data_IF_057779371889
#
_entry.id   IF_057779371889
#
_cell.length_a   1.000
_cell.length_b   1.000
_cell.length_c   1.000
_cell.angle_alpha   90.00
_cell.angle_beta   90.00
_cell.angle_gamma   90.00
#
_symmetry.space_group_name_H-M   'P 1'
#
loop_
_entity.id
_entity.type
_entity.pdbx_description
1 polymer ?
#
# COMPACT_ATOMS: atom_id res chain seq x y z
N UNK A 1 11.18 -14.68 -0.78
CA UNK A 1 10.15 -14.23 -1.10
C UNK A 1 9.64 -12.76 -1.47
N UNK A 2 8.47 -12.56 -2.12
CA UNK A 2 8.43 -11.39 -2.58
C UNK A 2 7.84 -10.29 -0.56
N UNK A 3 8.38 -9.23 -1.04
CA UNK A 3 8.20 -8.30 -0.05
C UNK A 3 6.84 -7.62 -0.43
N UNK A 4 5.86 -7.91 0.21
CA UNK A 4 4.80 -7.45 -0.36
C UNK A 4 3.97 -6.12 0.92
N UNK A 5 3.96 -5.37 0.36
CA UNK A 5 3.23 -4.09 1.28
C UNK A 5 1.89 -4.35 1.62
N UNK A 6 1.34 -4.48 2.51
CA UNK A 6 0.13 -4.46 3.41
C UNK A 6 -1.28 -4.00 2.54
N UNK A 7 -0.85 -2.94 1.40
CA UNK A 7 -1.75 -2.58 0.44
C UNK A 7 -1.52 -3.40 -0.80
N UNK A 8 -0.40 -4.38 -1.66
CA UNK A 8 -0.55 -4.79 -2.02
C UNK A 8 0.55 -4.54 -3.45
N UNK A 9 1.53 -3.43 -2.61
CA UNK A 9 2.37 -2.83 -3.81
C UNK A 9 4.16 -3.92 -3.25
N UNK A 10 4.49 -4.26 -4.34
CA UNK A 10 5.61 -5.55 -4.90
C UNK A 10 6.47 -4.63 -4.61
N UNK A 11 7.46 -4.37 -3.18
CA UNK A 11 8.43 -3.67 -2.77
C UNK A 11 9.94 -4.51 -3.55
N UNK A 12 9.56 -5.61 -4.60
CA UNK A 12 10.53 -6.26 -4.70
C UNK A 12 10.97 -5.50 -6.14
N UNK A 13 9.79 -5.02 -6.99
CA UNK A 13 9.98 -3.88 -7.83
C UNK A 13 9.70 -2.58 -7.76
N UNK A 14 10.05 -1.66 -6.69
CA UNK A 14 10.45 -0.57 -5.91
C UNK A 14 11.93 -0.69 -5.98
N UNK A 15 12.53 0.76 -7.19
CA UNK A 15 13.65 1.31 -6.61
C UNK A 15 14.06 1.90 -5.85
N UNK A 16 12.84 2.17 -5.15
CA UNK A 16 13.43 3.02 -3.57
C UNK A 16 13.41 2.13 -2.65
N UNK A 17 13.22 0.45 -2.56
CA UNK A 17 12.93 -0.53 -1.42
C UNK A 17 14.77 -0.94 -1.24
N UNK A 18 14.89 -1.13 0.16
CA UNK A 18 16.72 -1.42 0.56
C UNK A 18 17.57 -0.16 0.31
N UNK A 19 17.39 0.86 -0.51
CA UNK A 19 18.00 2.66 -0.58
C UNK A 19 17.71 2.84 0.42
N UNK A 20 17.03 4.22 -0.36
CA UNK A 20 15.88 5.19 1.09
C UNK A 20 14.59 4.84 1.65
N UNK A 21 14.06 3.77 0.91
CA UNK A 21 12.55 3.29 1.58
C UNK A 21 13.07 1.52 2.30
N UNK A 22 12.55 1.25 3.36
CA UNK A 22 12.50 0.16 4.67
C UNK A 22 11.66 -0.98 4.18
N UNK A 23 10.58 -0.83 3.82
CA UNK A 23 9.28 -0.93 3.93
C UNK A 23 8.46 -0.69 4.30
N UNK A 24 7.06 -0.08 4.06
CA UNK A 24 6.22 0.04 5.11
C UNK A 24 5.81 -0.60 6.78
N UNK A 25 6.54 -2.36 6.63
CA UNK A 25 6.23 -3.09 7.72
C UNK A 25 7.59 -2.85 8.33
N UNK A 26 8.71 -2.74 7.95
CA UNK A 26 9.29 -2.26 9.04
C UNK A 26 9.61 -0.35 9.24
N UNK A 27 9.03 0.24 8.54
CA UNK A 27 9.23 1.95 9.29
C UNK A 27 7.96 2.14 9.75
N UNK A 28 6.79 1.17 9.57
CA UNK A 28 5.25 1.28 10.21
C UNK A 28 4.39 2.22 9.97
N UNK A 29 4.30 2.08 8.21
CA UNK A 29 3.67 2.78 7.73
C UNK A 29 4.12 4.13 7.32
N UNK A 30 5.01 4.45 7.91
CA UNK A 30 6.46 6.09 7.28
C UNK A 30 7.32 5.55 6.35
N UNK A 31 6.71 5.70 4.92
CA UNK A 31 7.98 4.92 4.05
C UNK A 31 8.43 6.64 3.82
N UNK A 32 9.97 7.01 3.33
CA UNK A 32 10.44 8.37 3.18
C UNK A 32 9.39 9.49 2.73
N UNK A 33 8.48 8.95 1.70
CA UNK A 33 8.07 10.48 1.14
C UNK A 33 6.29 11.08 1.94
N UNK A 34 6.58 10.47 3.43
CA UNK A 34 5.54 10.51 4.26
C UNK A 34 6.03 11.38 5.40
N UNK A 35 5.44 13.05 5.22
CA UNK A 35 5.55 14.36 6.06
C UNK A 35 5.52 13.31 7.57
N UNK A 36 6.62 13.86 8.48
CA UNK A 36 7.47 13.44 9.79
C UNK A 36 6.33 13.43 10.57
N UNK A 37 6.24 12.90 11.55
CA UNK A 37 5.06 12.55 12.52
C UNK A 37 4.18 11.77 11.80
N UNK A 38 3.43 11.90 10.58
CA UNK A 38 2.48 11.17 10.46
C UNK A 38 2.71 9.59 9.74
N UNK A 39 1.93 8.65 9.88
CA UNK A 39 1.92 7.23 8.65
C UNK A 39 0.88 7.41 7.73
N UNK A 40 1.12 6.54 6.41
CA UNK A 40 0.45 6.23 5.33
C UNK A 40 -0.90 5.79 6.18
N UNK A 41 -2.03 6.45 5.09
CA UNK A 41 -2.93 6.37 5.81
C UNK A 41 -3.69 5.15 5.31
N UNK A 42 -3.14 4.24 4.39
CA UNK A 42 -3.51 3.12 4.54
C UNK A 42 -3.28 2.21 5.65
N UNK A 43 -2.02 2.03 5.80
CA UNK A 43 -1.35 1.21 6.64
C UNK A 43 -1.76 1.19 8.07
N UNK A 44 -1.90 2.72 8.85
CA UNK A 44 -3.37 2.97 10.11
C UNK A 44 -4.48 2.16 9.64
N UNK A 45 -4.79 2.76 8.83
CA UNK A 45 -6.49 2.03 8.85
C UNK A 45 -6.23 0.36 8.72
N UNK A 46 -5.69 -0.34 8.09
CA UNK A 46 -5.11 -1.70 7.83
C UNK A 46 -4.59 -3.16 9.08
N UNK A 47 -3.58 -1.93 9.68
CA UNK A 47 -2.90 -2.29 10.44
C UNK A 47 -2.78 -1.88 12.04
N UNK A 48 -3.13 -0.82 12.00
CA UNK A 48 -3.37 -0.25 13.35
C UNK A 48 -4.92 -0.12 14.07
N UNK A 49 -5.82 0.14 12.79
CA UNK A 49 -7.47 0.62 13.37
C UNK A 49 -8.02 -0.87 13.21
N UNK A 50 -8.06 -1.86 12.18
CA UNK A 50 -8.53 -2.86 11.88
C UNK A 50 -8.02 -4.33 12.29
N UNK A 51 -6.60 -3.64 12.59
CA UNK A 51 -5.85 -4.96 13.29
C UNK A 51 -5.70 -5.59 11.77
N UNK A 52 -6.19 -6.04 11.01
CA UNK A 52 -5.92 -6.93 9.74
C UNK A 52 -4.41 -6.72 9.15
N UNK A 53 -4.32 -8.35 8.42
CA UNK A 53 -2.59 -8.53 8.19
C UNK A 53 -2.54 -7.42 7.03
N UNK A 54 -3.40 -7.49 6.15
CA UNK A 54 -3.23 -6.46 4.70
C UNK A 54 -4.62 -6.12 4.04
N UNK A 55 -4.65 -5.35 3.24
CA UNK A 55 -6.18 -4.47 2.69
C UNK A 55 -6.82 -6.19 1.87
N UNK A 56 -6.07 -6.98 1.81
CA UNK A 56 -6.92 -8.03 1.04
C UNK A 56 -7.86 -9.01 1.84
N UNK A 57 -7.52 -9.03 3.39
CA UNK A 57 -8.41 -9.41 4.33
C UNK A 57 -9.67 -8.48 4.61
N UNK A 58 -9.60 -7.40 4.34
CA UNK A 58 -10.75 -6.22 3.89
C UNK A 58 -11.97 -6.86 3.09
N UNK A 59 -12.97 -7.00 3.53
CA UNK A 59 -14.43 -7.05 2.39
C UNK A 59 -14.53 -5.62 1.78
N UNK A 60 -13.92 -4.66 2.33
CA UNK A 60 -14.62 -2.93 1.61
C UNK A 60 -13.63 -2.68 0.55
N UNK A 61 -12.03 -4.18 0.25
CA UNK A 61 -11.44 -3.63 -0.70
C UNK A 61 -11.73 -4.10 -2.51
N UNK A 62 -11.54 -2.51 -3.06
CA UNK A 62 -10.85 -1.50 -2.51
C UNK A 62 -12.06 -0.69 -2.62
N UNK A 63 -11.57 0.59 -1.11
CA UNK A 63 -12.45 1.30 -0.47
C UNK A 63 -12.28 2.35 -0.71
N UNK A 64 -13.11 3.55 -0.08
CA UNK A 64 -12.99 5.13 -0.85
C UNK A 64 -11.26 5.76 -0.23
N UNK A 65 -10.88 4.84 0.67
CA UNK A 65 -9.54 5.16 1.65
C UNK A 65 -8.40 4.78 0.07
N UNK A 66 -8.47 3.68 -0.42
CA UNK A 66 -7.93 3.60 -1.60
C UNK A 66 -8.25 4.45 -2.54
N UNK A 67 -9.37 4.82 -3.38
CA UNK A 67 -9.76 5.62 -4.34
C UNK A 67 -9.20 6.99 -4.16
N UNK A 68 -9.24 7.84 -2.98
CA UNK A 68 -8.86 8.78 -2.25
C UNK A 68 -7.27 8.89 -2.15
N UNK A 69 -6.40 7.56 -2.15
CA UNK A 69 -4.98 7.82 -1.80
C UNK A 69 -4.27 7.50 -3.76
N UNK A 70 -4.54 8.48 -4.45
CA UNK A 70 -4.30 8.79 -5.57
C UNK A 70 -3.12 9.66 -6.19
N UNK A 71 -2.42 8.90 -6.76
CA UNK A 71 -1.00 10.21 -6.94
C UNK A 71 -1.70 11.12 -8.32
N UNK A 72 -1.44 12.60 -8.04
CA UNK A 72 -1.86 13.31 -9.11
C UNK A 72 -1.38 13.28 -10.11
N UNK A 73 -0.34 12.59 -10.71
CA UNK A 73 0.75 12.25 -12.04
C UNK A 73 -0.57 11.32 -12.50
N UNK A 74 -1.03 10.22 -12.21
CA UNK A 74 -1.75 9.46 -12.67
C UNK A 74 -2.96 9.68 -13.81
N UNK A 75 -3.19 9.61 -14.78
CA UNK A 75 -4.56 9.44 -15.18
C UNK A 75 -5.45 8.71 -14.89
N UNK A 76 -6.87 9.04 -14.97
CA UNK A 76 -7.79 7.78 -14.12
C UNK A 76 -7.58 6.15 -14.59
N UNK A 77 -7.25 6.33 -16.11
CA UNK A 77 -6.89 4.74 -16.39
C UNK A 77 -5.48 4.15 -15.64
N UNK A 78 -4.47 4.96 -15.75
CA UNK A 78 -3.20 4.41 -14.83
C UNK A 78 -3.62 3.82 -13.61
N UNK A 79 -4.53 5.04 -12.95
CA UNK A 79 -4.80 4.98 -11.03
C UNK A 79 -5.69 3.51 -11.11
N UNK A 80 -6.73 3.50 -12.22
CA UNK A 80 -7.86 2.10 -12.57
C UNK A 80 -6.80 1.14 -12.44
N UNK A 81 -5.69 0.71 -13.41
CA UNK A 81 -4.83 -0.23 -13.33
C UNK A 81 -3.97 -0.46 -12.86
N UNK A 82 -3.57 0.47 -11.93
CA UNK A 82 -3.13 0.31 -10.50
C UNK A 82 -3.52 0.20 -9.58
N UNK A 83 -4.85 0.31 -9.02
CA UNK A 83 -5.83 -0.19 -8.34
C UNK A 83 -5.43 -2.02 -8.50
N UNK A 84 -6.14 -2.22 -9.96
CA UNK A 84 -6.19 -3.53 -10.01
C UNK A 84 -4.96 -4.50 -9.90
N UNK A 85 -3.90 -4.15 -9.88
CA UNK A 85 -2.29 -4.58 -9.74
C UNK A 85 -2.40 -5.25 -8.27
N UNK A 86 -2.85 -4.20 -8.03
CA UNK A 86 -2.27 -3.76 -6.62
C UNK A 86 -3.25 -5.11 -5.43
N UNK A 87 -4.77 -5.47 -5.92
CA UNK A 87 -5.71 -6.09 -5.72
C UNK A 87 -5.12 -7.29 -6.09
N UNK A 88 -4.76 -7.62 -7.25
CA UNK A 88 -4.45 -8.77 -7.78
C UNK A 88 -2.94 -9.54 -6.97
N UNK A 89 -2.43 -8.90 -6.74
CA UNK A 89 -1.20 -8.86 -5.79
C UNK A 89 -1.39 -9.52 -4.22
N UNK A 90 -2.09 -8.51 -3.92
CA UNK A 90 -3.27 -9.21 -2.62
C UNK A 90 -3.61 -10.29 -2.55
N UNK A 91 -4.35 -10.89 -3.67
CA UNK A 91 -5.15 -12.10 -4.26
C UNK A 91 -4.20 -13.65 -4.09
N UNK A 92 -3.08 -12.89 -4.53
CA UNK A 92 -1.91 -14.08 -5.02
C UNK A 92 -1.18 -14.07 -3.68
N UNK A 93 -1.13 -13.23 -2.65
CA UNK A 93 -0.42 -13.64 -1.32
C UNK A 93 -1.05 -13.48 -0.38
N UNK A 94 -2.61 -14.05 -0.22
CA UNK A 94 -3.10 -13.89 0.70
C UNK A 94 -3.85 -15.38 1.47
#
# INVERSE_FOLDING_TARGET
MKEISCCGINCGECEYFGSICVGCNKSCGKPFYIEEGKSCRIYECVKNKKCLENCGKCEELPCDLWMNTRDPKFTDEEFLNYIKERIKTLKENN
#
